data_IF_219720209127
#
_entry.id   IF_219720209127
#
_cell.length_a   1.000
_cell.length_b   1.000
_cell.length_c   1.000
_cell.angle_alpha   90.00
_cell.angle_beta   90.00
_cell.angle_gamma   90.00
#
_symmetry.space_group_name_H-M   'P 1'
#
loop_
_entity.id
_entity.type
_entity.pdbx_description
1 polymer ?
#
# COMPACT_ATOMS: atom_id res chain seq x y z
N UNK A 1 -32.99 -27.87 -27.10
CA UNK A 1 -32.02 -27.89 -27.37
C UNK A 1 -31.38 -26.15 -27.37
N UNK A 2 -31.00 -25.87 -26.67
CA UNK A 2 -30.89 -24.03 -26.54
C UNK A 2 -29.63 -23.55 -26.82
N UNK A 3 -29.91 -22.87 -28.00
CA UNK A 3 -28.72 -21.85 -28.67
C UNK A 3 -28.12 -20.62 -27.80
N UNK A 4 -26.92 -21.04 -27.22
CA UNK A 4 -26.22 -20.05 -26.70
C UNK A 4 -25.72 -19.00 -27.93
N UNK A 5 -26.26 -17.81 -28.17
CA UNK A 5 -25.88 -16.91 -28.50
C UNK A 5 -24.88 -16.04 -28.03
N UNK A 6 -23.32 -15.82 -28.51
CA UNK A 6 -22.32 -15.38 -28.01
C UNK A 6 -22.19 -14.26 -29.20
N UNK A 7 -22.90 -12.94 -28.50
CA UNK A 7 -23.24 -11.46 -28.35
C UNK A 7 -21.41 -11.21 -27.76
N UNK A 8 -20.68 -10.53 -28.88
CA UNK A 8 -19.79 -9.92 -28.57
C UNK A 8 -19.54 -8.76 -27.79
N UNK A 9 -20.27 -8.52 -26.49
CA UNK A 9 -20.05 -7.16 -26.27
C UNK A 9 -18.68 -6.80 -26.07
N UNK A 10 -18.33 -5.82 -26.64
CA UNK A 10 -16.64 -5.35 -26.38
C UNK A 10 -17.35 -4.47 -25.19
N UNK A 11 -16.77 -5.67 -23.63
CA UNK A 11 -16.72 -5.25 -22.42
C UNK A 11 -15.93 -3.75 -22.02
N UNK A 12 -16.15 -2.63 -21.98
CA UNK A 12 -15.58 -1.44 -21.69
C UNK A 12 -14.32 -2.18 -20.39
N UNK A 13 -12.89 -1.38 -19.96
CA UNK A 13 -12.08 -2.07 -19.29
C UNK A 13 -12.93 -1.96 -17.75
N UNK A 14 -13.24 -3.13 -17.47
CA UNK A 14 -13.88 -3.29 -16.08
C UNK A 14 -12.62 -2.88 -14.83
N UNK A 15 -12.63 -1.39 -14.76
CA UNK A 15 -12.22 -1.82 -13.73
C UNK A 15 -12.31 -2.58 -12.56
N UNK A 16 -11.75 -4.06 -12.18
CA UNK A 16 -12.63 -4.48 -10.94
C UNK A 16 -11.94 -4.06 -9.38
N UNK A 17 -13.05 -3.48 -9.13
CA UNK A 17 -12.50 -2.61 -7.90
C UNK A 17 -11.91 -3.76 -7.10
N UNK A 18 -10.34 -3.27 -6.89
CA UNK A 18 -9.81 -4.15 -5.97
C UNK A 18 -10.20 -4.11 -5.01
N UNK A 19 -11.02 -4.95 -3.99
CA UNK A 19 -11.06 -5.33 -2.56
C UNK A 19 -9.97 -4.85 -2.00
N UNK A 20 -11.16 -3.90 -0.97
CA UNK A 20 -9.89 -3.38 -0.33
C UNK A 20 -9.43 -4.17 0.47
N UNK A 21 -9.26 -5.54 0.77
CA UNK A 21 -8.89 -6.62 1.58
C UNK A 21 -7.78 -7.01 0.71
N UNK A 22 -7.77 -6.96 -0.21
CA UNK A 22 -6.79 -7.73 -1.44
C UNK A 22 -5.49 -6.44 -1.48
N UNK A 23 -5.96 -5.48 -1.33
CA UNK A 23 -5.05 -4.56 -1.74
C UNK A 23 -4.00 -4.29 -0.05
N UNK A 24 -5.20 -4.32 1.04
CA UNK A 24 -4.51 -4.18 1.92
C UNK A 24 -3.24 -5.05 2.39
N UNK A 25 -3.83 -6.63 2.07
CA UNK A 25 -2.93 -7.90 2.58
C UNK A 25 -2.01 -7.49 1.47
N UNK A 26 -1.76 -7.45 0.00
CA UNK A 26 -0.38 -7.21 -0.80
C UNK A 26 0.52 -5.97 -0.28
N UNK A 27 -0.03 -5.08 -0.08
CA UNK A 27 0.35 -3.59 0.84
C UNK A 27 1.31 -4.70 2.25
N UNK A 28 0.84 -5.33 2.89
CA UNK A 28 1.44 -5.37 4.09
C UNK A 28 2.12 -6.79 3.94
N UNK A 29 1.99 -7.11 2.64
CA UNK A 29 3.06 -8.43 2.01
C UNK A 29 4.35 -8.15 1.65
N UNK A 30 4.43 -6.96 1.24
CA UNK A 30 6.55 -6.30 1.18
C UNK A 30 7.27 -6.26 2.50
N UNK A 31 8.08 -6.74 2.46
CA UNK A 31 9.38 -7.56 3.43
C UNK A 31 9.72 -5.86 3.23
N UNK A 32 10.30 -5.65 2.65
CA UNK A 32 11.14 -4.32 2.66
C UNK A 32 10.37 -3.07 2.89
N UNK A 33 9.15 -3.29 3.19
CA UNK A 33 8.28 -2.14 3.77
C UNK A 33 7.97 -1.17 2.50
N UNK A 34 6.68 -0.80 2.38
CA UNK A 34 6.14 0.64 1.90
C UNK A 34 6.01 1.97 2.52
N UNK A 35 6.31 3.06 2.03
CA UNK A 35 5.63 4.50 2.09
C UNK A 35 4.91 4.74 1.00
N UNK A 36 3.45 5.17 1.34
CA UNK A 36 2.57 5.66 0.11
C UNK A 36 2.36 7.48 1.01
N UNK A 37 3.17 8.37 -0.39
CA UNK A 37 2.38 9.88 0.04
C UNK A 37 1.82 10.41 -0.87
N UNK A 38 1.65 11.42 -0.31
CA UNK A 38 0.13 12.43 -1.53
C UNK A 38 1.12 13.24 -2.22
N UNK A 39 0.66 13.84 -3.30
CA UNK A 39 1.89 15.03 -4.52
C UNK A 39 2.55 15.95 -3.23
N UNK A 40 1.90 16.19 -2.15
CA UNK A 40 2.22 17.32 -1.17
C UNK A 40 3.46 17.09 -0.32
N UNK A 41 4.14 15.23 -0.77
CA UNK A 41 5.00 14.45 0.30
C UNK A 41 4.25 14.45 1.65
N UNK A 42 3.30 14.19 1.55
CA UNK A 42 2.22 13.96 3.04
C UNK A 42 2.21 12.21 3.31
N UNK A 43 2.36 11.52 4.12
CA UNK A 43 2.32 10.04 4.35
C UNK A 43 0.94 10.26 4.48
N UNK A 44 0.57 8.85 3.56
CA UNK A 44 -1.26 8.92 3.72
C UNK A 44 -1.28 7.25 3.83
N UNK A 45 -0.13 6.48 3.72
CA UNK A 45 0.04 5.25 4.30
C UNK A 45 1.44 4.43 4.83
N UNK A 46 1.61 3.61 5.32
CA UNK A 46 2.93 2.64 6.23
C UNK A 46 2.33 1.69 5.96
N UNK A 47 2.93 0.69 5.89
CA UNK A 47 2.69 -0.54 5.91
C UNK A 47 3.40 -0.85 7.29
N UNK A 48 3.40 -2.78 7.71
CA UNK A 48 3.57 -2.43 9.50
C UNK A 48 5.33 -2.35 9.17
N UNK A 49 5.83 -3.35 8.23
CA UNK A 49 7.58 -3.01 7.80
C UNK A 49 8.23 -1.89 7.97
N UNK A 50 7.87 -0.98 7.11
CA UNK A 50 8.11 0.38 6.78
C UNK A 50 7.69 0.80 8.33
N UNK A 51 6.74 0.86 9.24
CA UNK A 51 6.68 1.36 10.80
C UNK A 51 7.90 0.97 11.61
N UNK A 52 8.18 -0.42 11.50
CA UNK A 52 9.00 -0.56 12.61
C UNK A 52 10.27 -0.05 12.04
N UNK A 53 10.57 -0.11 10.78
CA UNK A 53 11.86 0.58 10.14
C UNK A 53 11.93 2.29 10.89
N UNK A 54 10.74 2.87 10.72
CA UNK A 54 10.91 4.56 11.00
C UNK A 54 10.78 4.34 12.43
N UNK A 55 10.30 3.39 13.28
CA UNK A 55 10.33 3.48 14.61
C UNK A 55 12.04 3.68 14.72
N UNK A 56 13.05 2.40 14.55
CA UNK A 56 14.20 1.85 14.91
C UNK A 56 15.00 3.36 14.29
N UNK A 57 14.36 3.98 13.06
CA UNK A 57 15.50 5.16 12.47
C UNK A 57 14.89 6.71 13.64
N UNK A 58 14.22 6.39 13.68
CA UNK A 58 13.73 7.67 14.74
C UNK A 58 14.92 8.00 15.94
N UNK A 59 15.68 8.37 15.91
CA UNK A 59 16.22 8.22 17.15
C UNK A 59 15.52 9.13 18.42
N UNK A 60 15.72 8.12 19.36
CA UNK A 60 15.01 8.23 20.69
C UNK A 60 15.35 9.42 21.09
N UNK A 61 14.57 10.55 21.34
CA UNK A 61 14.91 12.03 21.82
C UNK A 61 15.16 11.81 23.20
N UNK A 62 15.35 10.69 24.09
CA UNK A 62 15.99 10.76 25.25
C UNK A 62 17.45 10.80 25.70
N UNK A 63 18.22 10.17 23.80
CA UNK A 63 19.60 10.39 24.40
C UNK A 63 20.05 11.37 23.44
N UNK A 64 19.78 12.62 23.06
CA UNK A 64 20.46 13.46 21.97
C UNK A 64 21.85 14.13 23.11
N UNK A 65 23.35 13.16 22.54
CA UNK A 65 24.35 13.45 23.48
C UNK A 65 24.35 14.99 22.77
N UNK A 66 24.33 15.92 24.00
CA UNK A 66 25.20 16.55 23.24
C UNK A 66 26.45 16.61 23.28
N UNK A 67 26.94 16.85 22.33
CA UNK A 67 28.41 16.76 21.75
C UNK A 67 28.87 18.20 22.42
N UNK A 68 29.63 18.41 23.30
CA UNK A 68 30.45 19.90 23.22
C UNK A 68 31.35 20.39 22.29
#
# INVERSE_FOLDING_TARGET
>A
MHTLTNTLEKSAPQVQQLDNGLLQGVLEGFIDGVLILNTQGELVHTNETARVFCEQLTPNTKHLKVVP
#
